data_IF_201117082289
#
_entry.id   IF_201117082289
#
_cell.length_a   1.000
_cell.length_b   1.000
_cell.length_c   1.000
_cell.angle_alpha   90.00
_cell.angle_beta   90.00
_cell.angle_gamma   90.00
#
_symmetry.space_group_name_H-M   'P 1'
#
loop_
_entity.id
_entity.type
_entity.pdbx_description
1 polymer ?
#
# COMPACT_ATOMS: atom_id res chain seq x y z
N UNK A 1 29.59 19.80 -45.75
CA UNK A 1 29.23 19.13 -44.64
C UNK A 1 28.30 18.09 -44.92
N UNK A 2 28.73 16.97 -44.91
CA UNK A 2 27.85 15.73 -45.17
C UNK A 2 26.79 15.57 -44.55
N UNK A 3 25.78 15.15 -44.70
CA UNK A 3 24.24 14.65 -44.04
C UNK A 3 24.96 13.57 -43.42
N UNK A 4 24.44 13.18 -41.49
CA UNK A 4 24.09 11.63 -41.45
C UNK A 4 22.68 11.83 -40.67
N UNK A 5 21.29 11.61 -41.50
CA UNK A 5 20.19 11.08 -41.11
C UNK A 5 20.53 9.31 -40.38
N UNK A 6 20.33 9.12 -39.46
CA UNK A 6 20.28 7.81 -39.00
C UNK A 6 18.89 7.54 -38.20
N UNK A 7 18.29 7.11 -38.89
CA UNK A 7 16.70 6.33 -38.66
C UNK A 7 17.10 4.85 -37.73
N UNK A 8 16.79 4.95 -36.29
CA UNK A 8 17.11 3.60 -35.45
C UNK A 8 15.44 2.97 -35.53
N UNK A 9 15.16 2.06 -36.76
CA UNK A 9 14.05 1.34 -36.60
C UNK A 9 14.44 0.04 -36.29
N UNK A 10 14.29 -0.47 -34.87
CA UNK A 10 13.92 -1.80 -34.72
C UNK A 10 13.24 -2.02 -33.04
N UNK A 11 12.08 -2.07 -33.20
CA UNK A 11 12.34 -3.80 -33.19
C UNK A 11 11.84 -4.40 -32.36
N UNK A 12 10.86 -4.14 -31.47
CA UNK A 12 11.13 -5.26 -30.55
C UNK A 12 9.74 -5.53 -29.86
N UNK A 13 9.07 -6.12 -29.98
CA UNK A 13 8.07 -6.79 -29.46
C UNK A 13 9.00 -7.86 -28.37
N UNK A 14 8.63 -6.90 -26.85
CA UNK A 14 8.06 -8.24 -25.89
C UNK A 14 6.73 -8.09 -25.44
N UNK A 15 6.29 -8.83 -26.31
CA UNK A 15 5.09 -9.83 -25.24
C UNK A 15 5.82 -10.58 -23.89
N UNK A 16 5.57 -9.74 -22.55
CA UNK A 16 5.52 -9.81 -21.38
C UNK A 16 4.24 -10.00 -20.84
N UNK A 17 3.48 -11.01 -21.27
CA UNK A 17 2.32 -11.14 -20.04
C UNK A 17 2.88 -10.17 -18.57
N UNK A 18 2.27 -9.00 -18.33
CA UNK A 18 2.10 -8.70 -17.16
C UNK A 18 1.11 -9.45 -16.11
N UNK A 19 1.43 -10.88 -16.37
CA UNK A 19 0.94 -11.38 -15.25
C UNK A 19 2.09 -11.14 -14.42
N UNK A 20 1.98 -9.81 -13.64
CA UNK A 20 2.71 -9.51 -12.69
C UNK A 20 2.06 -11.00 -11.45
N UNK A 21 3.13 -11.35 -11.11
CA UNK A 21 3.22 -12.35 -9.83
C UNK A 21 3.04 -11.92 -8.77
N UNK A 22 1.91 -11.78 -8.05
CA UNK A 22 1.74 -11.40 -7.27
C UNK A 22 2.95 -11.49 -6.44
N UNK A 23 3.77 -10.56 -6.25
CA UNK A 23 5.46 -10.49 -6.22
C UNK A 23 5.08 -10.71 -4.15
N UNK A 24 5.46 -12.21 -3.85
CA UNK A 24 5.86 -12.28 -2.77
C UNK A 24 7.31 -11.29 -2.32
N UNK A 25 7.36 -10.35 -2.14
CA UNK A 25 8.66 -9.57 -1.59
C UNK A 25 8.06 -8.77 -0.48
N UNK A 26 6.30 -9.17 -0.34
CA UNK A 26 6.09 -8.06 0.69
C UNK A 26 6.12 -8.93 2.20
N UNK A 27 6.62 -8.74 3.24
CA UNK A 27 7.07 -8.68 4.26
C UNK A 27 5.51 -8.74 4.88
N UNK A 28 4.51 -9.67 5.00
CA UNK A 28 3.55 -9.91 5.70
C UNK A 28 3.22 -8.67 6.70
N UNK A 29 1.82 -7.89 6.77
CA UNK A 29 1.97 -6.87 7.44
C UNK A 29 1.12 -7.50 8.78
N UNK A 30 2.30 -7.35 10.02
CA UNK A 30 1.56 -8.46 11.07
C UNK A 30 0.39 -7.31 11.91
N UNK A 31 -0.05 -8.37 12.58
CA UNK A 31 -1.28 -7.58 13.37
C UNK A 31 -1.33 -6.70 14.01
N UNK A 32 0.01 -6.36 14.38
CA UNK A 32 -0.09 -4.92 15.59
C UNK A 32 0.46 -4.31 14.10
N UNK A 33 0.99 -4.04 13.21
CA UNK A 33 1.28 -3.22 12.42
C UNK A 33 0.05 -2.82 11.62
N UNK A 34 -1.04 -3.84 11.32
CA UNK A 34 -2.63 -3.49 11.13
C UNK A 34 -3.22 -2.69 12.14
N UNK A 35 -2.77 -3.06 13.29
CA UNK A 35 -3.97 -2.42 14.60
C UNK A 35 -2.67 -0.48 14.51
N UNK A 36 -1.30 -0.25 14.47
CA UNK A 36 -1.01 0.54 14.27
C UNK A 36 -1.52 1.42 13.49
N UNK A 37 -1.38 0.80 11.96
CA UNK A 37 -2.14 1.60 10.85
C UNK A 37 -3.73 1.99 11.56
N UNK A 38 -3.86 1.28 11.67
CA UNK A 38 -5.82 1.77 11.36
C UNK A 38 -5.91 2.69 12.94
N UNK A 39 -4.86 2.72 13.80
CA UNK A 39 -4.60 3.63 14.83
C UNK A 39 -4.51 4.79 14.55
N UNK A 40 -3.32 4.90 13.32
CA UNK A 40 -2.76 6.41 12.68
C UNK A 40 -3.79 7.00 11.84
N UNK A 41 -4.77 6.32 11.16
CA UNK A 41 -5.51 6.40 10.01
C UNK A 41 -6.58 7.34 10.46
N UNK A 42 -7.14 6.96 11.67
CA UNK A 42 -7.96 7.21 12.41
C UNK A 42 -7.67 8.40 13.57
N UNK A 43 -6.27 8.61 13.70
CA UNK A 43 -5.72 9.71 14.45
C UNK A 43 -5.78 11.00 13.70
N UNK A 44 -5.25 10.80 12.08
CA UNK A 44 -5.40 11.77 10.91
C UNK A 44 -6.63 12.40 10.88
N UNK A 45 -7.65 12.22 10.92
CA UNK A 45 -9.03 12.74 10.43
C UNK A 45 -9.49 12.87 12.16
N UNK A 46 -8.82 13.23 13.25
CA UNK A 46 -9.41 13.38 14.95
C UNK A 46 -9.93 12.47 15.74
N UNK A 47 -10.13 10.94 14.98
CA UNK A 47 -10.50 9.95 15.87
C UNK A 47 -9.80 9.06 16.66
N UNK A 48 -10.77 8.80 17.77
CA UNK A 48 -10.26 7.70 18.88
C UNK A 48 -10.52 6.24 18.66
N UNK A 49 -9.49 5.67 17.71
CA UNK A 49 -10.76 4.33 17.12
C UNK A 49 -10.70 3.06 18.58
N UNK A 50 -9.80 3.72 19.55
CA UNK A 50 -9.71 2.62 21.20
C UNK A 50 -10.69 2.91 21.39
N UNK A 51 -11.31 4.02 21.34
CA UNK A 51 -12.26 4.83 21.90
C UNK A 51 -13.94 4.45 21.74
N UNK A 52 -14.05 4.14 20.01
CA UNK A 52 -14.90 3.90 19.26
C UNK A 52 -15.41 2.16 18.86
N UNK A 53 -14.24 1.70 18.77
CA UNK A 53 -14.52 0.48 18.72
C UNK A 53 -14.31 -0.67 20.05
N UNK A 54 -13.53 -0.37 20.90
CA UNK A 54 -12.60 -1.28 22.25
C UNK A 54 -11.94 -2.31 21.67
N UNK A 55 -11.33 -2.77 22.61
CA UNK A 55 -10.25 -3.65 22.40
C UNK A 55 -10.33 -4.81 22.11
N UNK A 56 -11.38 -5.34 21.88
CA UNK A 56 -11.52 -7.04 21.12
C UNK A 56 -11.60 -6.79 20.02
N UNK A 57 -12.37 -5.81 20.03
CA UNK A 57 -12.78 -5.72 17.97
C UNK A 57 -11.61 -5.17 17.48
N UNK A 58 -10.91 -4.33 18.09
CA UNK A 58 -9.68 -3.86 17.34
C UNK A 58 -8.78 -4.92 17.36
N UNK A 59 -8.61 -5.57 18.34
CA UNK A 59 -7.60 -6.62 17.81
C UNK A 59 -8.16 -7.80 17.12
N UNK A 60 -8.93 -8.35 16.69
CA UNK A 60 -10.07 -9.12 15.74
C UNK A 60 -9.66 -8.51 14.59
N UNK A 61 -10.32 -7.21 14.18
CA UNK A 61 -9.67 -6.70 13.13
C UNK A 61 -9.05 -6.72 11.98
N UNK A 62 -7.65 -6.37 13.43
CA UNK A 62 -6.25 -6.04 13.58
C UNK A 62 -5.72 -7.98 13.11
N UNK A 63 -6.35 -8.71 13.23
CA UNK A 63 -5.83 -10.11 13.03
C UNK A 63 -6.38 -10.30 11.73
N UNK A 64 -7.65 -10.25 11.12
CA UNK A 64 -8.15 -10.48 10.14
C UNK A 64 -7.40 -9.79 9.02
N UNK A 65 -7.25 -8.13 8.99
CA UNK A 65 -6.30 -7.08 7.85
C UNK A 65 -4.75 -8.08 8.10
N UNK A 66 -3.86 -8.78 8.88
CA UNK A 66 -2.60 -9.41 8.79
C UNK A 66 -2.98 -10.91 8.16
N UNK A 67 -4.09 -11.15 8.82
CA UNK A 67 -4.56 -12.57 7.43
C UNK A 67 -5.04 -12.69 6.04
N UNK A 68 -5.80 -11.57 5.70
CA UNK A 68 -6.58 -11.40 4.68
C UNK A 68 -5.60 -10.35 4.01
N UNK A 69 -4.41 -9.93 4.59
CA UNK A 69 -3.42 -9.06 3.49
C UNK A 69 -4.13 -7.98 2.87
N UNK A 70 -5.11 -7.52 3.07
CA UNK A 70 -5.69 -6.16 3.13
C UNK A 70 -4.65 -5.28 3.33
N UNK A 71 -3.73 -4.73 3.49
CA UNK A 71 -3.40 -3.80 3.75
C UNK A 71 -1.34 -4.51 2.92
N UNK A 72 -1.24 -3.99 2.40
CA UNK A 72 0.57 -4.17 1.71
C UNK A 72 1.16 -3.42 2.52
N UNK A 73 2.63 -4.10 2.57
CA UNK A 73 3.39 -3.58 3.39
C UNK A 73 3.64 -1.78 2.67
N UNK A 74 3.94 -1.56 1.79
CA UNK A 74 4.59 -0.42 0.68
C UNK A 74 3.19 0.24 1.19
N UNK A 75 2.12 0.44 1.34
CA UNK A 75 0.71 1.08 1.42
C UNK A 75 1.08 1.32 3.14
N UNK A 76 1.32 0.20 4.18
CA UNK A 76 1.52 0.64 5.56
C UNK A 76 2.69 1.81 5.65
N UNK A 77 3.82 1.59 4.80
CA UNK A 77 4.72 2.45 4.83
C UNK A 77 4.50 3.85 4.86
N UNK A 78 3.63 4.23 3.36
CA UNK A 78 3.41 5.28 2.87
C UNK A 78 1.94 5.82 4.26
N UNK A 79 1.45 5.31 4.27
CA UNK A 79 0.22 5.69 5.33
C UNK A 79 0.87 6.16 6.66
N UNK A 80 1.94 5.62 7.34
CA UNK A 80 2.36 5.53 8.69
C UNK A 80 3.41 7.17 8.20
N UNK A 81 3.78 7.34 7.09
CA UNK A 81 4.37 8.56 6.73
C UNK A 81 3.66 9.86 6.82
N UNK A 82 2.32 9.33 6.17
CA UNK A 82 1.07 10.90 6.33
C UNK A 82 0.95 11.11 7.59
N UNK A 83 1.18 12.72 7.22
CA UNK A 83 0.56 13.82 8.46
C UNK A 83 -0.33 14.44 8.34
N UNK A 84 -1.10 13.96 7.78
CA UNK A 84 -2.89 14.44 7.15
C UNK A 84 -4.09 13.72 6.31
N UNK A 85 -4.80 13.93 6.39
CA UNK A 85 -5.82 13.19 5.54
C UNK A 85 -5.30 12.75 3.93
N UNK A 86 -5.25 14.07 3.50
CA UNK A 86 -4.72 14.66 2.59
C UNK A 86 -3.54 13.50 1.98
N UNK A 87 -2.08 13.55 2.50
CA UNK A 87 -1.27 12.66 2.11
C UNK A 87 -2.00 11.39 2.47
N UNK A 88 -2.34 10.77 3.11
CA UNK A 88 -2.97 9.48 3.24
C UNK A 88 -3.82 9.21 1.87
N UNK A 89 -4.67 10.18 1.47
CA UNK A 89 -5.12 10.00 0.43
C UNK A 89 -3.83 9.47 -1.08
N UNK A 90 -2.89 10.37 -1.24
CA UNK A 90 -2.05 10.18 -2.18
C UNK A 90 -1.42 8.83 -2.07
N UNK A 91 -1.20 8.01 -1.10
CA UNK A 91 -0.77 6.52 -0.96
C UNK A 91 -1.67 5.86 -1.70
N UNK A 92 -3.09 5.98 -1.99
CA UNK A 92 -3.98 5.38 -2.63
C UNK A 92 -4.74 4.40 -2.03
N UNK A 93 -5.32 3.62 -2.38
CA UNK A 93 -6.42 2.23 -1.61
C UNK A 93 -5.61 1.15 -1.16
N UNK A 94 -5.61 0.80 0.43
CA UNK A 94 -5.16 -0.35 0.49
C UNK A 94 -5.40 -1.67 -0.48
N UNK A 95 -4.80 -2.82 0.02
CA UNK A 95 -5.17 -3.69 -1.14
C UNK A 95 -6.28 -4.03 -1.16
N UNK A 96 -7.40 -3.88 -2.31
CA UNK A 96 -8.93 -4.35 -2.09
C UNK A 96 -8.89 -5.31 -2.74
#
# INVERSE_FOLDING_TARGET
MHVNRTLFATGLLWLAACTGTAGSDSREVTAAQCRAYYEHIYRLDGADLQAMMGEELLARESAVCAEAGTVTKRHYDCAMAARSVDDLQACGAPNT
#
